data_IF_472431258033
#
_entry.id   IF_472431258033
#
_cell.length_a   1.000
_cell.length_b   1.000
_cell.length_c   1.000
_cell.angle_alpha   90.00
_cell.angle_beta   90.00
_cell.angle_gamma   90.00
#
_symmetry.space_group_name_H-M   'P 1'
#
loop_
_entity.id
_entity.type
_entity.pdbx_description
1 polymer ?
#
# COMPACT_ATOMS: atom_id res chain seq x y z
N UNK A 1 32.70 1.09 -16.18
CA UNK A 1 31.46 0.78 -15.44
C UNK A 1 30.85 -1.00 -16.35
N UNK A 2 30.36 -1.47 -15.52
CA UNK A 2 29.70 -2.99 -16.37
C UNK A 2 28.49 -2.59 -16.38
N UNK A 3 28.28 -2.34 -17.46
CA UNK A 3 26.59 -1.81 -17.63
C UNK A 3 25.73 -2.97 -17.30
N UNK A 4 25.99 -4.19 -17.71
CA UNK A 4 25.03 -5.32 -17.92
C UNK A 4 24.47 -5.30 -16.09
N UNK A 5 25.56 -5.40 -15.33
CA UNK A 5 25.04 -5.39 -13.76
C UNK A 5 24.88 -4.11 -13.46
N UNK A 6 25.22 -2.95 -13.84
CA UNK A 6 24.61 -1.74 -13.24
C UNK A 6 23.18 -1.67 -13.96
N UNK A 7 22.68 -2.36 -15.09
CA UNK A 7 21.21 -2.36 -15.48
C UNK A 7 20.36 -3.63 -14.76
N UNK A 8 20.63 -4.29 -14.62
CA UNK A 8 20.48 -5.57 -13.36
C UNK A 8 20.14 -5.17 -12.16
N UNK A 9 20.99 -4.11 -11.23
CA UNK A 9 20.65 -4.08 -10.53
C UNK A 9 19.70 -3.00 -10.15
N UNK A 10 19.83 -2.16 -10.99
CA UNK A 10 19.00 -0.85 -11.02
C UNK A 10 17.61 -1.20 -11.29
N UNK A 11 17.26 -2.07 -12.56
CA UNK A 11 16.12 -2.61 -12.62
C UNK A 11 15.11 -3.19 -11.34
N UNK A 12 16.29 -4.56 -10.94
CA UNK A 12 15.68 -5.29 -9.76
C UNK A 12 15.58 -4.66 -8.55
N UNK A 13 16.36 -3.35 -7.72
CA UNK A 13 16.30 -3.03 -6.79
C UNK A 13 14.77 -1.98 -6.48
N UNK A 14 14.07 -1.57 -7.66
CA UNK A 14 12.78 -1.11 -7.90
C UNK A 14 11.88 -2.43 -7.73
N UNK A 15 11.86 -3.51 -8.12
CA UNK A 15 10.62 -4.39 -8.02
C UNK A 15 10.15 -4.37 -6.66
N UNK A 16 10.39 -4.38 -5.05
CA UNK A 16 9.40 -3.64 -4.30
C UNK A 16 8.52 -2.98 -4.28
N UNK A 17 8.99 -1.54 -5.05
CA UNK A 17 7.97 -0.32 -4.92
C UNK A 17 7.21 -1.05 -5.77
N UNK A 18 7.62 -1.60 -7.08
CA UNK A 18 6.62 -2.15 -8.02
C UNK A 18 5.47 -3.06 -7.85
N UNK A 19 5.60 -3.68 -6.80
CA UNK A 19 4.26 -4.92 -6.05
C UNK A 19 3.36 -4.41 -5.35
N UNK A 20 4.03 -2.74 -5.10
CA UNK A 20 2.76 -2.21 -4.49
C UNK A 20 2.00 -1.25 -5.68
N UNK A 21 2.41 -1.00 -6.80
CA UNK A 21 1.53 -0.47 -7.89
C UNK A 21 1.07 -1.37 -8.73
N UNK A 22 1.40 -2.63 -9.04
CA UNK A 22 0.95 -3.93 -9.38
C UNK A 22 -0.27 -4.46 -8.68
N UNK A 23 -0.39 -3.96 -7.21
CA UNK A 23 -1.08 -4.45 -6.61
C UNK A 23 -2.35 -3.63 -6.28
N UNK A 24 -2.21 -2.45 -5.86
CA UNK A 24 -3.38 -1.61 -5.85
C UNK A 24 -3.52 -1.09 -7.11
N UNK A 25 -2.67 -0.77 -7.96
CA UNK A 25 -3.60 -0.17 -9.48
C UNK A 25 -3.79 -1.04 -10.22
N UNK A 26 -2.90 -2.41 -10.72
CA UNK A 26 -3.42 -2.95 -11.63
C UNK A 26 -4.04 -4.99 -10.79
N UNK A 27 -4.44 -4.50 -9.34
CA UNK A 27 -5.13 -5.85 -8.88
C UNK A 27 -4.10 -7.20 -8.91
N UNK A 28 -2.93 -7.00 -9.51
CA UNK A 28 -2.27 -8.39 -9.37
C UNK A 28 -2.11 -8.66 -7.86
N UNK A 29 -2.21 -9.40 -7.21
CA UNK A 29 -1.67 -9.90 -5.70
C UNK A 29 -0.06 -9.72 -5.78
N UNK A 30 0.09 -8.91 -4.62
CA UNK A 30 1.48 -8.64 -4.12
C UNK A 30 2.20 -10.03 -3.41
N UNK A 31 1.34 -11.26 -3.35
CA UNK A 31 2.33 -12.46 -3.11
C UNK A 31 2.43 -13.05 -4.34
N UNK A 32 1.96 -13.17 -5.94
CA UNK A 32 2.30 -13.40 -6.68
C UNK A 32 3.27 -12.66 -7.60
N UNK A 33 3.19 -11.05 -6.80
CA UNK A 33 4.54 -10.16 -7.53
C UNK A 33 5.76 -10.71 -6.61
N UNK A 34 5.50 -10.91 -5.62
CA UNK A 34 6.57 -11.48 -5.07
C UNK A 34 7.41 -12.98 -5.37
N UNK A 35 6.52 -13.85 -5.04
CA UNK A 35 6.97 -15.02 -5.69
C UNK A 35 7.83 -14.91 -7.13
N UNK A 36 6.70 -14.55 -8.17
CA UNK A 36 7.91 -14.53 -9.49
C UNK A 36 8.33 -13.24 -9.91
N UNK A 37 8.16 -12.10 -9.48
CA UNK A 37 9.09 -11.09 -10.04
C UNK A 37 10.50 -11.05 -8.74
N UNK A 38 10.00 -10.82 -7.32
CA UNK A 38 11.07 -10.50 -6.32
C UNK A 38 11.73 -11.50 -6.07
N UNK A 39 11.17 -12.88 -5.71
CA UNK A 39 12.50 -14.13 -5.24
C UNK A 39 13.42 -14.22 -6.45
N UNK A 40 12.90 -14.39 -8.01
CA UNK A 40 13.98 -14.53 -8.71
C UNK A 40 14.91 -13.31 -9.02
N UNK A 41 14.45 -12.42 -8.99
CA UNK A 41 14.92 -10.35 -8.91
C UNK A 41 16.21 -10.46 -7.86
N UNK A 42 16.16 -11.08 -6.53
CA UNK A 42 16.84 -11.33 -5.32
C UNK A 42 17.99 -12.41 -5.45
N UNK A 43 17.79 -13.63 -6.43
CA UNK A 43 18.65 -14.68 -6.33
C UNK A 43 19.71 -13.81 -7.46
N UNK A 44 18.90 -13.42 -8.73
CA UNK A 44 19.75 -12.16 -9.87
C UNK A 44 20.31 -11.32 -8.90
N UNK A 45 20.31 -10.34 -8.18
CA UNK A 45 20.71 -9.12 -7.33
C UNK A 45 22.09 -9.66 -6.51
N UNK A 46 21.38 -11.23 -6.03
CA UNK A 46 23.07 -12.03 -5.03
C UNK A 46 24.16 -11.98 -6.69
N UNK A 47 23.78 -12.98 -7.37
CA UNK A 47 24.71 -12.69 -8.53
C UNK A 47 25.18 -11.52 -8.44
N UNK A 48 24.43 -10.63 -9.09
CA UNK A 48 24.92 -9.42 -9.47
C UNK A 48 26.21 -9.13 -8.16
N UNK A 49 26.02 -8.63 -7.18
CA UNK A 49 26.90 -8.61 -6.14
C UNK A 49 28.26 -9.79 -5.69
N UNK A 50 27.97 -11.05 -6.37
CA UNK A 50 29.20 -11.65 -6.39
C UNK A 50 30.43 -11.09 -7.23
N UNK A 51 29.26 -10.76 -8.72
CA UNK A 51 30.13 -10.75 -9.76
C UNK A 51 31.10 -9.19 -9.84
N UNK A 52 30.27 -8.55 -9.33
CA UNK A 52 30.43 -6.83 -9.11
C UNK A 52 32.14 -6.94 -8.12
N UNK A 53 31.82 -7.92 -7.02
CA UNK A 53 33.56 -8.02 -6.14
C UNK A 53 34.46 -8.36 -7.00
N UNK A 54 34.06 -9.21 -7.79
CA UNK A 54 35.86 -8.95 -9.08
C UNK A 54 35.70 -8.52 -9.89
N UNK A 55 34.62 -8.44 -10.78
CA UNK A 55 34.56 -7.47 -11.52
C UNK A 55 34.33 -5.77 -11.85
N UNK A 56 33.55 -5.57 -11.16
CA UNK A 56 33.29 -4.12 -10.71
C UNK A 56 33.58 -3.57 -9.24
N UNK A 57 34.28 -3.48 -8.51
CA UNK A 57 34.73 -2.98 -7.39
C UNK A 57 33.99 -1.62 -7.00
N UNK A 58 34.04 -0.73 -7.88
CA UNK A 58 33.30 0.72 -7.55
C UNK A 58 31.37 0.47 -7.82
N UNK A 59 31.07 -0.37 -8.96
CA UNK A 59 30.04 -0.27 -8.60
C UNK A 59 29.82 -1.43 -6.98
N UNK A 60 30.49 -2.33 -6.75
CA UNK A 60 29.91 -3.02 -5.60
C UNK A 60 30.16 -1.95 -4.10
N UNK A 61 30.86 -1.09 -4.45
CA UNK A 61 31.27 0.01 -3.32
C UNK A 61 29.71 1.00 -3.53
N UNK A 62 29.33 1.84 -4.35
CA UNK A 62 27.91 2.43 -4.60
C UNK A 62 26.81 1.71 -4.20
N UNK A 63 27.11 0.08 -4.80
CA UNK A 63 25.65 -1.03 -3.97
C UNK A 63 26.22 -0.76 -2.51
N UNK A 64 27.29 -1.02 -1.69
CA UNK A 64 27.37 -1.49 -0.56
C UNK A 64 27.05 -0.16 0.27
N UNK A 65 27.05 1.65 0.14
CA UNK A 65 26.66 2.50 1.07
C UNK A 65 25.31 2.99 0.22
N UNK A 66 24.95 2.72 -0.81
CA UNK A 66 23.28 2.80 -1.31
C UNK A 66 22.82 1.04 -0.20
N UNK A 67 22.90 0.11 0.35
CA UNK A 67 22.53 -0.28 1.43
C UNK A 67 22.51 -0.04 2.52
N UNK A 68 23.24 1.02 2.88
CA UNK A 68 23.81 1.40 4.17
C UNK A 68 22.73 2.79 4.39
N UNK A 69 23.08 3.32 3.12
CA UNK A 69 22.31 4.88 3.70
C UNK A 69 20.94 4.27 3.51
N UNK A 70 20.24 3.11 2.49
CA UNK A 70 19.18 3.02 2.45
C UNK A 70 18.51 2.34 3.61
N UNK A 71 19.39 1.54 4.49
CA UNK A 71 18.71 0.50 5.96
C UNK A 71 18.30 1.78 6.86
N UNK A 72 19.51 2.75 7.07
CA UNK A 72 19.50 3.82 8.20
C UNK A 72 18.49 5.01 8.14
N UNK A 73 18.25 5.14 6.49
CA UNK A 73 17.08 5.97 5.65
C UNK A 73 15.78 5.56 5.86
N UNK A 74 15.54 4.17 6.24
CA UNK A 74 14.51 3.47 6.60
C UNK A 74 14.33 3.87 8.11
N UNK A 75 15.24 3.59 8.73
CA UNK A 75 15.00 3.94 10.58
C UNK A 75 14.53 5.30 10.73
N UNK A 76 15.47 6.08 10.04
CA UNK A 76 15.11 7.28 10.30
C UNK A 76 13.91 7.65 9.72
N UNK A 77 13.35 7.44 8.48
CA UNK A 77 11.57 7.89 7.89
C UNK A 77 10.63 7.35 8.80
N UNK A 78 11.12 5.53 9.35
CA UNK A 78 10.39 4.74 10.28
C UNK A 78 9.92 5.91 11.48
N UNK A 79 10.64 6.38 11.84
CA UNK A 79 11.03 7.87 13.67
C UNK A 79 9.83 8.16 13.07
N UNK A 80 9.59 8.89 11.91
CA UNK A 80 8.77 10.14 11.53
C UNK A 80 7.34 9.43 11.34
N UNK A 81 7.49 8.75 10.68
CA UNK A 81 6.49 7.86 10.23
C UNK A 81 5.39 7.00 11.71
N UNK A 82 6.22 6.81 12.25
CA UNK A 82 5.18 5.97 13.72
C UNK A 82 5.05 6.74 14.62
N UNK A 83 5.62 7.72 14.53
CA UNK A 83 5.24 9.58 15.28
C UNK A 83 4.31 10.19 15.22
N UNK A 84 4.17 10.38 13.73
CA UNK A 84 2.52 10.73 12.45
C UNK A 84 1.50 9.59 12.70
N UNK A 85 1.93 8.28 12.92
CA UNK A 85 1.00 7.38 13.03
C UNK A 85 0.51 7.34 14.61
N UNK A 86 1.01 7.19 15.72
CA UNK A 86 0.69 6.96 16.80
C UNK A 86 0.59 8.21 17.59
N UNK A 87 1.25 9.24 17.53
CA UNK A 87 0.91 10.24 18.13
C UNK A 87 0.20 11.21 17.30
N UNK A 88 0.51 11.59 16.06
CA UNK A 88 -0.39 12.71 15.54
C UNK A 88 -1.30 12.16 14.75
N UNK A 89 -1.76 11.11 14.28
CA UNK A 89 -2.67 9.82 14.04
C UNK A 89 -2.76 10.45 12.52
N UNK A 90 -1.58 10.97 11.93
CA UNK A 90 -1.49 11.19 10.65
C UNK A 90 -2.34 10.32 9.72
N UNK A 91 -2.35 8.88 9.50
CA UNK A 91 -2.44 8.00 8.79
C UNK A 91 -3.37 7.47 9.51
N UNK A 92 -3.95 6.47 8.63
CA UNK A 92 -5.63 5.48 8.77
C UNK A 92 -4.66 3.83 9.56
N UNK A 93 -3.64 3.80 8.77
CA UNK A 93 -3.06 2.56 9.13
C UNK A 93 -1.67 2.98 9.16
N UNK A 94 -0.83 2.21 10.07
CA UNK A 94 0.81 1.80 10.13
C UNK A 94 1.20 0.77 8.69
N UNK A 95 1.99 1.99 7.71
CA UNK A 95 2.34 0.94 6.24
C UNK A 95 2.55 -0.34 6.37
N UNK A 96 4.01 -0.42 7.05
CA UNK A 96 4.16 -2.32 7.57
C UNK A 96 3.09 -3.04 7.75
N UNK A 97 1.58 -2.66 8.33
CA UNK A 97 0.62 -3.67 8.83
C UNK A 97 -0.25 -3.80 7.23
N UNK A 98 -0.19 -2.47 6.50
CA UNK A 98 -0.62 -2.99 5.24
C UNK A 98 -0.14 -3.42 4.57
N UNK A 99 1.22 -3.62 3.90
CA UNK A 99 2.19 -4.29 3.49
C UNK A 99 2.24 -6.04 3.85
N UNK A 100 2.17 -5.99 5.22
CA UNK A 100 2.53 -7.63 5.33
C UNK A 100 1.27 -8.06 5.12
N UNK A 101 0.29 -7.98 5.58
CA UNK A 101 -1.30 -7.92 4.72
C UNK A 101 -1.45 -8.42 3.42
N UNK A 102 -1.23 -6.85 2.73
CA UNK A 102 -0.77 -7.51 1.41
C UNK A 102 -0.08 -8.60 0.60
N UNK A 103 1.15 -8.85 1.05
CA UNK A 103 2.51 -9.68 0.87
C UNK A 103 1.85 -11.25 1.26
N UNK A 104 1.17 -11.37 2.39
CA UNK A 104 0.22 -12.90 2.55
C UNK A 104 -0.93 -12.94 1.86
N UNK A 105 -1.46 -12.03 1.49
CA UNK A 105 -2.41 -12.29 -0.04
C UNK A 105 -3.77 -12.15 0.75
N UNK A 106 -3.73 -11.12 2.43
CA UNK A 106 -4.96 -10.93 2.67
C UNK A 106 -5.65 -9.84 2.72
N UNK A 107 -5.31 -9.28 1.97
CA UNK A 107 -5.87 -8.19 1.18
C UNK A 107 -7.39 -7.90 0.96
N UNK A 108 -7.86 -8.83 0.31
CA UNK A 108 -9.30 -9.01 -0.28
C UNK A 108 -10.24 -9.21 1.34
N UNK A 109 -9.59 -10.05 2.32
CA UNK A 109 -10.32 -10.41 3.06
C UNK A 109 -9.82 -9.09 4.33
N UNK A 110 -9.44 -8.35 4.27
CA UNK A 110 -9.11 -7.19 4.68
C UNK A 110 -10.06 -5.75 4.46
N UNK A 111 -10.39 -5.72 3.15
CA UNK A 111 -11.08 -5.17 2.98
C UNK A 111 -12.92 -5.49 3.02
N UNK A 112 -12.94 -6.73 3.01
CA UNK A 112 -14.18 -7.60 3.36
C UNK A 112 -14.76 -6.95 5.01
N UNK A 113 -13.56 -6.96 5.90
CA UNK A 113 -13.39 -6.43 6.91
C UNK A 113 -14.02 -5.22 7.67
N UNK A 114 -13.05 -4.16 6.25
CA UNK A 114 -13.28 -2.76 6.53
C UNK A 114 -14.72 -2.69 5.89
N UNK A 115 -15.74 -3.23 4.87
CA UNK A 115 -16.76 -3.11 4.83
C UNK A 115 -17.80 -3.42 6.26
N UNK A 116 -17.71 -4.33 6.38
CA UNK A 116 -17.95 -5.24 7.67
C UNK A 116 -18.58 -3.87 8.72
N UNK A 117 -17.10 -3.62 9.03
CA UNK A 117 -17.08 -2.56 10.12
C UNK A 117 -17.82 -0.86 9.70
N UNK A 118 -17.65 -1.05 8.34
CA UNK A 118 -18.54 0.32 7.99
C UNK A 118 -20.15 -0.20 7.74
N UNK A 119 -20.44 -1.01 7.72
CA UNK A 119 -22.17 -1.48 8.04
C UNK A 119 -22.51 -1.34 9.71
N UNK A 120 -21.38 -1.89 10.09
CA UNK A 120 -21.62 -1.73 12.17
C UNK A 120 -22.06 -0.11 12.00
N UNK A 121 -21.00 0.74 11.75
CA UNK A 121 -21.49 2.23 11.79
C UNK A 121 -22.74 3.10 11.27
N UNK A 122 -23.20 2.04 9.95
CA UNK A 122 -24.61 2.52 9.14
C UNK A 122 -25.44 2.04 10.03
N UNK A 123 -25.61 1.50 10.56
CA UNK A 123 -26.22 0.55 11.90
C UNK A 123 -26.79 1.29 13.14
N UNK A 124 -25.64 2.31 13.48
CA UNK A 124 -25.25 3.04 14.89
C UNK A 124 -25.88 4.64 14.15
N UNK A 125 -25.93 4.71 13.02
CA UNK A 125 -26.37 5.90 12.80
C UNK A 125 -27.93 6.40 13.20
N UNK A 126 -28.36 7.69 13.10
CA UNK A 126 -29.87 8.05 13.48
C UNK A 126 -30.47 7.32 11.73
N UNK A 127 -31.61 7.40 12.00
CA UNK A 127 -32.62 6.72 10.73
C UNK A 127 -32.40 7.60 9.06
N UNK A 128 -32.02 8.92 9.33
CA UNK A 128 -32.01 9.62 8.30
C UNK A 128 -30.70 9.54 7.52
N UNK A 129 -29.66 9.33 8.54
CA UNK A 129 -28.48 9.50 8.04
C UNK A 129 -27.96 7.26 7.50
N UNK A 130 -28.41 6.83 8.68
CA UNK A 130 -28.34 5.51 7.63
C UNK A 130 -29.13 5.20 6.54
N UNK A 131 -30.26 5.86 5.78
CA UNK A 131 -31.16 5.95 4.66
C UNK A 131 -30.66 6.41 3.75
N UNK A 132 -29.38 8.17 3.95
CA UNK A 132 -28.08 8.53 2.85
C UNK A 132 -27.46 7.57 2.98
N UNK A 133 -26.25 6.99 3.92
CA UNK A 133 -25.23 6.38 3.67
C UNK A 133 -25.64 4.88 3.27
N UNK A 134 -26.83 4.55 2.76
CA UNK A 134 -27.42 3.25 2.22
C UNK A 134 -27.42 3.44 1.08
N UNK A 135 -28.13 4.98 0.71
CA UNK A 135 -28.14 5.20 -1.00
C UNK A 135 -27.05 5.48 -1.00
N UNK A 136 -26.50 6.34 -1.38
CA UNK A 136 -25.29 6.66 -1.81
C UNK A 136 -24.15 5.37 -1.81
N UNK A 137 -23.81 4.64 -1.30
CA UNK A 137 -23.49 3.30 -1.04
C UNK A 137 -24.06 1.99 -2.15
N UNK A 138 -25.49 1.99 -2.08
CA UNK A 138 -25.85 1.07 -2.97
C UNK A 138 -25.65 1.51 -4.82
N UNK A 139 -26.12 2.58 -4.64
CA UNK A 139 -25.78 3.59 -6.18
C UNK A 139 -24.39 3.72 -6.76
N UNK A 140 -23.40 3.45 -5.81
CA UNK A 140 -22.27 3.44 -5.99
C UNK A 140 -21.84 2.07 -6.64
N UNK A 141 -22.43 1.38 -5.71
CA UNK A 141 -22.04 -0.37 -5.62
C UNK A 141 -22.35 -1.11 -7.09
N UNK A 142 -23.72 -0.19 -7.19
CA UNK A 142 -24.25 -0.94 -8.93
C UNK A 142 -23.63 -0.59 -10.19
N UNK A 143 -22.48 0.57 -10.01
CA UNK A 143 -21.42 0.86 -10.51
C UNK A 143 -19.87 -0.28 -10.81
N UNK A 144 -19.55 -0.46 -9.45
CA UNK A 144 -18.83 -1.42 -9.93
C UNK A 144 -18.80 -2.56 -10.82
N UNK A 145 -17.33 -3.08 -11.43
CA UNK A 145 -17.26 -4.06 -11.84
C UNK A 145 -17.71 -5.67 -10.92
N UNK A 146 -18.83 -6.26 -11.44
CA UNK A 146 -19.22 -7.35 -11.43
C UNK A 146 -18.28 -8.48 -9.65
N UNK A 147 -17.19 -8.64 -10.36
CA UNK A 147 -16.46 -9.50 -9.23
C UNK A 147 -16.14 -8.58 -7.93
N UNK A 148 -16.13 -7.20 -8.02
CA UNK A 148 -15.47 -6.29 -7.29
C UNK A 148 -16.91 -5.72 -6.46
N UNK A 149 -17.81 -5.71 -7.05
CA UNK A 149 -19.28 -6.08 -6.34
C UNK A 149 -19.29 -6.79 -5.58
N UNK A 150 -19.27 -8.17 -5.73
CA UNK A 150 -19.25 -9.32 -4.77
C UNK A 150 -18.64 -9.44 -3.61
N UNK A 151 -17.70 -8.89 -3.53
CA UNK A 151 -16.84 -8.81 -2.92
C UNK A 151 -17.09 -7.38 -2.11
N UNK A 152 -18.27 -6.67 -2.18
CA UNK A 152 -18.78 -5.32 -1.42
C UNK A 152 -19.64 -6.32 -0.39
N UNK A 153 -20.81 -7.00 -1.41
CA UNK A 153 -22.17 -7.39 -0.43
C UNK A 153 -21.28 -8.15 -0.20
N UNK A 154 -20.07 -9.36 0.02
CA UNK A 154 -19.89 -10.32 0.67
C UNK A 154 -19.15 -9.48 2.42
N UNK A 155 -18.65 -8.20 2.22
CA UNK A 155 -18.32 -7.29 3.28
C UNK A 155 -19.45 -6.83 3.78
N UNK A 156 -20.64 -6.75 3.27
CA UNK A 156 -21.90 -6.39 3.61
C UNK A 156 -22.80 -6.78 4.38
N UNK A 157 -22.94 -8.21 3.95
CA UNK A 157 -23.46 -9.24 4.35
C UNK A 157 -22.85 -10.10 5.71
N UNK A 158 -21.22 -9.89 5.31
CA UNK A 158 -20.64 -10.12 6.82
C UNK A 158 -20.90 -9.41 8.12
N UNK A 159 -21.02 -7.98 7.75
CA UNK A 159 -21.40 -6.75 8.59
C UNK A 159 -22.73 -7.13 9.14
N UNK A 160 -23.74 -7.02 8.44
CA UNK A 160 -25.27 -7.58 8.94
C UNK A 160 -25.37 -8.52 9.78
N UNK A 161 -24.51 -9.59 9.14
CA UNK A 161 -24.12 -11.19 10.30
C UNK A 161 -23.63 -10.78 11.93
N UNK A 162 -22.79 -9.79 11.81
CA UNK A 162 -22.31 -9.05 13.21
C UNK A 162 -23.14 -8.18 13.39
N UNK A 163 -24.32 -7.63 13.60
CA UNK A 163 -24.86 -7.04 14.26
C UNK A 163 -25.99 -7.97 15.01
N UNK A 164 -26.28 -7.31 16.14
CA UNK A 164 -27.58 -7.45 16.94
C UNK A 164 -28.87 -7.34 16.00
N UNK A 165 -29.33 -8.79 16.65
CA UNK A 165 -30.75 -9.23 15.44
C UNK A 165 -31.83 -7.92 15.65
N UNK A 166 -32.14 -6.95 16.31
CA UNK A 166 -33.13 -5.76 16.25
C UNK A 166 -32.32 -4.75 14.96
N UNK A 167 -30.77 -4.56 15.47
CA UNK A 167 -30.08 -3.41 14.59
C UNK A 167 -30.19 -4.18 13.04
N UNK A 168 -29.71 -5.02 12.84
CA UNK A 168 -29.87 -6.28 11.75
C UNK A 168 -31.39 -6.05 10.85
N UNK A 169 -31.88 -6.35 11.90
CA UNK A 169 -33.59 -6.65 11.10
C UNK A 169 -33.97 -4.31 10.65
N UNK A 170 -33.63 -3.47 11.54
CA UNK A 170 -33.73 -2.59 11.32
C UNK A 170 -32.96 -2.14 9.77
N UNK A 171 -31.66 -2.14 10.02
CA UNK A 171 -30.89 -2.27 8.57
C UNK A 171 -31.49 -2.78 7.30
N UNK A 172 -31.57 -3.87 7.54
CA UNK A 172 -32.42 -4.76 6.66
C UNK A 172 -33.48 -4.03 5.86
N UNK A 173 -34.69 -3.67 6.72
CA UNK A 173 -35.75 -2.82 6.24
C UNK A 173 -35.48 -1.10 5.35
N UNK A 174 -34.26 -0.48 6.49
CA UNK A 174 -33.95 0.80 5.56
C UNK A 174 -33.33 0.36 4.40
N UNK A 175 -32.22 -0.90 4.27
CA UNK A 175 -31.89 -1.34 2.96
C UNK A 175 -32.92 -1.68 1.39
N UNK A 176 -34.12 -2.39 2.29
CA UNK A 176 -35.13 -2.78 1.56
C UNK A 176 -35.47 -1.28 1.07
N UNK A 177 -36.23 -0.52 1.52
CA UNK A 177 -37.05 0.88 1.03
C UNK A 177 -35.67 2.01 0.31
N UNK A 178 -34.44 1.55 0.86
CA UNK A 178 -33.82 2.50 -0.10
C UNK A 178 -33.73 1.78 -1.88
N UNK A 179 -33.76 0.35 -1.66
CA UNK A 179 -33.45 -0.17 -2.79
C UNK A 179 -34.94 -0.27 -4.03
N UNK A 180 -36.30 -0.10 -3.31
CA UNK A 180 -37.01 -0.01 -3.34
C UNK A 180 -37.61 1.40 -4.47
N UNK A 181 -37.15 2.39 -3.85
CA UNK A 181 -36.57 3.55 -4.36
C UNK A 181 -35.87 4.06 -5.61
N UNK A 182 -34.71 2.74 -5.68
CA UNK A 182 -34.13 3.20 -7.21
C UNK A 182 -34.48 2.53 -8.12
N UNK A 183 -34.11 3.45 -9.41
CA UNK A 183 -34.27 2.76 -10.92
C UNK A 183 -34.47 0.94 -10.97
N UNK A 184 -35.11 0.67 -11.52
CA UNK A 184 -35.25 -0.83 -11.86
C UNK A 184 -33.91 -1.66 -12.21
N UNK A 185 -32.85 -1.03 -13.18
CA UNK A 185 -31.69 -1.31 -13.40
C UNK A 185 -30.75 -1.10 -12.56
N UNK A 186 -30.65 -0.11 -11.24
CA UNK A 186 -29.89 -0.60 -10.08
C UNK A 186 -29.87 -1.22 -9.33
N UNK A 187 -31.69 -1.38 -9.44
CA UNK A 187 -32.29 -2.66 -7.79
C UNK A 187 -31.53 -3.53 -8.61
N UNK A 188 -32.37 -3.98 -9.61
CA UNK A 188 -32.04 -5.57 -10.03
C UNK A 188 -30.26 -5.70 -9.99
N UNK A 189 -29.59 -5.18 -10.88
CA UNK A 189 -27.90 -5.23 -10.30
C UNK A 189 -27.67 -5.22 -8.97
N UNK A 190 -28.34 -4.40 -8.39
CA UNK A 190 -27.50 -5.10 -6.55
C UNK A 190 -28.02 -6.35 -5.85
N UNK A 191 -29.14 -6.91 -6.65
CA UNK A 191 -29.92 -7.49 -5.99
C UNK A 191 -29.65 -9.39 -6.48
N UNK A 192 -29.20 -8.87 -8.24
CA UNK A 192 -28.33 -10.28 -8.43
C UNK A 192 -26.80 -10.53 -7.92
N UNK A 193 -26.72 -9.23 -7.07
CA UNK A 193 -25.35 -9.70 -6.51
C UNK A 193 -25.41 -9.87 -5.33
N UNK A 194 -26.27 -9.77 -4.62
CA UNK A 194 -26.36 -10.18 -3.62
C UNK A 194 -26.91 -11.60 -3.87
N UNK A 195 -27.83 -12.27 -4.57
CA UNK A 195 -27.88 -13.72 -4.92
C UNK A 195 -26.91 -14.20 -5.12
N UNK A 196 -26.10 -13.72 -5.98
CA UNK A 196 -25.02 -14.23 -6.62
C UNK A 196 -23.59 -14.55 -5.19
N UNK A 197 -23.46 -13.74 -4.34
CA UNK A 197 -22.74 -13.77 -3.12
C UNK A 197 -23.50 -14.83 -2.80
N UNK A 198 -24.44 -15.33 -2.66
CA UNK A 198 -24.95 -16.17 -1.61
C UNK A 198 -24.69 -17.76 -1.98
N UNK A 199 -24.10 -17.51 -3.31
CA UNK A 199 -23.75 -18.97 -3.96
C UNK A 199 -22.47 -19.37 -3.84
N UNK A 200 -22.61 -20.35 -3.01
CA UNK A 200 -21.24 -20.89 -2.71
C UNK A 200 -20.09 -21.34 -3.70
N UNK A 201 -18.98 -20.47 -3.58
CA UNK A 201 -18.16 -20.56 -4.56
C UNK A 201 -17.18 -19.39 -5.88
N UNK A 202 -18.01 -18.18 -5.27
CA UNK A 202 -17.17 -16.79 -6.01
C UNK A 202 -16.27 -16.68 -5.03
N UNK A 203 -15.26 -16.73 -6.08
CA UNK A 203 -13.87 -16.16 -6.10
C UNK A 203 -13.58 -14.72 -5.75
N UNK A 204 -13.13 -14.66 -4.48
CA UNK A 204 -12.57 -13.22 -3.65
C UNK A 204 -12.04 -11.88 -5.01
N UNK A 205 -12.39 -10.88 -4.79
CA UNK A 205 -11.84 -10.18 -5.86
C UNK A 205 -10.76 -9.60 -5.49
N UNK A 206 -9.91 -9.13 -5.77
CA UNK A 206 -8.63 -8.81 -5.10
C UNK A 206 -8.85 -7.23 -5.68
N UNK A 207 -9.66 -6.90 -6.47
CA UNK A 207 -9.62 -5.35 -7.04
C UNK A 207 -10.19 -4.42 -5.86
N UNK A 208 -9.83 -3.20 -5.70
CA UNK A 208 -10.12 -2.08 -4.99
C UNK A 208 -11.64 -1.63 -5.41
N UNK A 209 -12.37 -1.02 -4.65
CA UNK A 209 -13.64 -0.59 -5.41
C UNK A 209 -13.66 0.77 -5.51
N UNK A 210 -13.14 1.06 -6.38
CA UNK A 210 -13.11 2.31 -6.95
C UNK A 210 -14.51 2.91 -7.97
N UNK A 211 -14.84 4.26 -6.76
CA UNK A 211 -16.07 5.01 -7.13
C UNK A 211 -16.73 4.13 -5.93
N UNK A 212 -16.45 3.82 -4.89
CA UNK A 212 -17.70 3.56 -3.59
C UNK A 212 -17.88 5.37 -2.86
N UNK A 213 -17.95 5.47 -2.22
CA UNK A 213 -18.49 6.93 -1.22
C UNK A 213 -16.93 6.92 -0.38
N UNK A 214 -16.38 8.29 -0.23
CA UNK A 214 -15.22 8.50 0.29
C UNK A 214 -15.48 8.42 2.13
N UNK A 215 -14.44 7.40 2.33
CA UNK A 215 -14.81 7.42 3.83
C UNK A 215 -13.46 8.64 4.59
N UNK A 216 -14.14 9.73 5.46
CA UNK A 216 -12.78 10.25 5.96
C UNK A 216 -11.93 9.45 6.54
N UNK A 217 -10.73 10.32 6.65
CA UNK A 217 -9.44 9.37 7.38
C UNK A 217 -9.37 8.78 8.62
N UNK A 218 -9.78 9.32 9.96
CA UNK A 218 -10.48 9.00 10.87
C UNK A 218 -11.14 8.12 11.18
N UNK A 219 -12.60 8.02 10.42
CA UNK A 219 -13.21 6.69 10.63
C UNK A 219 -12.53 5.80 9.56
N UNK A 220 -11.80 6.27 8.77
CA UNK A 220 -11.06 4.83 7.96
C UNK A 220 -10.08 4.18 8.90
N UNK A 221 -9.29 5.09 9.71
CA UNK A 221 -8.20 4.59 10.83
C UNK A 221 -9.03 3.85 11.84
N UNK A 222 -10.28 4.50 12.35
CA UNK A 222 -11.16 3.16 13.39
C UNK A 222 -11.29 1.92 12.82
N UNK A 223 -11.99 1.87 11.73
CA UNK A 223 -11.68 0.98 11.11
C UNK A 223 -10.78 0.03 10.49
N UNK A 224 -9.89 0.17 10.60
CA UNK A 224 -8.59 -0.32 9.95
C UNK A 224 -8.44 -1.03 11.73
N UNK A 225 -7.94 -0.12 12.55
CA UNK A 225 -7.36 -0.69 13.84
C UNK A 225 -8.71 -2.07 14.31
N UNK A 226 -9.68 -2.13 13.85
CA UNK A 226 -10.71 -3.64 13.95
C UNK A 226 -9.99 -4.71 13.20
N UNK A 227 -10.04 -3.83 11.60
CA UNK A 227 -10.56 -4.82 10.44
C UNK A 227 -9.05 -5.83 10.14
N UNK A 228 -7.57 -5.02 10.76
CA UNK A 228 -6.53 -5.62 10.97
C UNK A 228 -6.70 -6.61 11.39
N UNK A 229 -6.51 -6.78 13.22
CA UNK A 229 -6.28 -8.12 14.08
C UNK A 229 -7.57 -8.97 13.64
N UNK A 230 -8.66 -8.79 13.17
CA UNK A 230 -9.94 -9.93 12.75
C UNK A 230 -9.20 -10.16 11.27
N UNK A 231 -8.50 -9.62 10.74
CA UNK A 231 -8.11 -9.89 9.15
C UNK A 231 -7.07 -11.46 9.77
N UNK A 232 -6.01 -10.99 10.24
CA UNK A 232 -4.81 -11.93 11.19
C UNK A 232 -5.26 -13.33 11.77
N UNK A 233 -6.82 -13.22 12.70
CA UNK A 233 -7.09 -13.92 13.20
C UNK A 233 -7.68 -14.94 12.65
N UNK A 234 -8.89 -14.45 11.24
CA UNK A 234 -9.52 -15.05 10.31
C UNK A 234 -9.07 -16.04 9.67
N UNK A 235 -7.80 -15.65 9.13
CA UNK A 235 -6.27 -16.26 8.43
C UNK A 235 -5.65 -17.19 9.12
N UNK A 236 -5.89 -17.25 10.72
CA UNK A 236 -4.77 -18.23 11.22
C UNK A 236 -3.81 -17.60 11.14
N UNK A 237 -3.39 -16.48 10.83
CA UNK A 237 -1.98 -16.05 10.91
C UNK A 237 -1.41 -14.71 12.51
N UNK A 238 -0.69 -15.26 12.37
CA UNK A 238 -0.20 -14.37 14.27
C UNK A 238 -0.08 -13.13 13.25
N UNK A 239 0.00 -12.22 14.34
CA UNK A 239 -0.21 -10.74 14.37
C UNK A 239 0.98 -10.44 13.68
N UNK A 240 2.20 -10.71 14.65
CA UNK A 240 3.54 -10.51 14.58
C UNK A 240 4.01 -11.14 13.25
N UNK A 241 3.61 -12.13 11.75
CA UNK A 241 3.89 -12.51 11.12
C UNK A 241 3.78 -11.36 9.87
N UNK A 242 2.40 -10.93 10.03
CA UNK A 242 1.87 -9.91 9.45
C UNK A 242 2.84 -8.36 9.12
N UNK A 243 3.42 -7.95 10.95
CA UNK A 243 4.27 -7.04 10.76
C UNK A 243 5.60 -7.32 10.41
N UNK A 244 6.20 -8.92 10.78
CA UNK A 244 7.27 -9.15 10.48
C UNK A 244 7.66 -8.91 8.99
N UNK A 245 6.62 -9.67 7.86
CA UNK A 245 6.10 -9.43 6.45
C UNK A 245 6.57 -8.06 5.76
N UNK A 246 5.48 -7.00 6.85
CA UNK A 246 5.44 -5.84 6.74
C UNK A 246 6.29 -5.04 6.77
N UNK A 247 7.28 -4.90 7.47
CA UNK A 247 8.51 -4.42 7.85
C UNK A 247 9.54 -4.84 7.26
N UNK A 248 9.67 -6.10 6.77
CA UNK A 248 10.20 -6.58 5.53
C UNK A 248 10.27 -5.83 3.83
N UNK A 249 9.33 -5.81 4.01
CA UNK A 249 8.69 -5.11 2.20
C UNK A 249 9.11 -3.94 2.46
N UNK A 250 8.97 -3.21 3.89
CA UNK A 250 9.32 -2.17 3.78
C UNK A 250 10.94 -1.52 3.90
N UNK A 251 11.36 -2.10 4.58
CA UNK A 251 12.66 -2.22 4.29
C UNK A 251 13.65 -2.02 3.06
N UNK A 252 13.02 -3.48 1.91
CA UNK A 252 13.30 -3.76 0.74
C UNK A 252 13.06 -2.38 0.41
N UNK A 253 11.90 -1.77 0.33
CA UNK A 253 11.90 -0.43 -0.08
C UNK A 253 12.70 0.69 -0.27
N UNK A 254 13.18 1.14 1.12
CA UNK A 254 14.19 2.02 1.62
C UNK A 254 15.33 1.46 1.16
N UNK A 255 15.71 0.37 1.01
CA UNK A 255 17.03 -0.02 0.53
C UNK A 255 17.17 -0.09 -0.98
N UNK A 256 15.87 -0.27 -1.92
CA UNK A 256 16.10 0.21 -3.22
C UNK A 256 15.95 1.66 -2.97
N UNK A 257 15.47 2.32 -2.60
CA UNK A 257 15.69 4.13 -2.82
C UNK A 257 17.46 4.57 -2.38
N UNK A 258 17.82 3.62 -1.47
CA UNK A 258 19.25 4.19 -1.41
C UNK A 258 20.29 3.71 -2.28
N UNK A 259 19.86 2.46 -2.92
CA UNK A 259 20.66 2.29 -3.84
C UNK A 259 20.51 2.60 -5.52
N UNK A 260 19.27 3.21 -5.80
CA UNK A 260 18.80 3.58 -6.56
C UNK A 260 19.72 5.13 -6.75
N UNK A 261 19.82 5.88 -5.55
CA UNK A 261 20.26 7.04 -5.29
C UNK A 261 21.36 6.52 -5.36
N UNK A 262 22.35 6.07 -5.66
CA UNK A 262 24.03 5.77 -5.86
C UNK A 262 24.21 5.28 -6.65
N UNK A 263 23.86 4.49 -7.70
CA UNK A 263 23.58 4.08 -8.69
C UNK A 263 23.06 5.24 -9.79
N UNK A 264 22.50 6.30 -9.47
CA UNK A 264 22.12 7.51 -10.26
C UNK A 264 23.15 8.09 -10.20
N UNK A 265 23.55 8.83 -9.03
CA UNK A 265 24.21 9.76 -8.51
C UNK A 265 25.51 9.86 -8.17
N UNK A 266 25.76 8.19 -7.88
CA UNK A 266 27.09 8.44 -7.20
C UNK A 266 27.38 8.72 -5.87
N UNK A 267 28.76 9.57 -5.06
CA UNK A 267 28.46 10.54 -3.81
C UNK A 267 27.66 11.56 -4.40
N UNK A 268 27.17 12.38 -5.17
CA UNK A 268 26.39 13.30 -5.49
C UNK A 268 26.20 14.64 -4.40
N UNK A 269 25.53 15.11 -4.23
CA UNK A 269 25.55 16.19 -3.23
C UNK A 269 24.08 16.52 -2.39
N UNK A 270 24.56 16.78 -1.17
CA UNK A 270 23.05 17.64 -0.29
C UNK A 270 21.90 17.87 -0.91
N UNK A 271 22.08 18.61 -2.00
CA UNK A 271 21.10 18.77 -2.89
C UNK A 271 20.22 17.72 -3.74
N UNK A 272 20.89 17.20 -4.21
CA UNK A 272 20.79 15.82 -4.69
C UNK A 272 20.20 14.83 -4.11
N UNK A 273 20.82 14.71 -2.27
CA UNK A 273 19.84 13.95 -1.86
C UNK A 273 18.84 14.27 -1.38
N UNK A 274 18.34 15.54 -0.89
CA UNK A 274 17.24 16.39 -0.77
C UNK A 274 16.12 16.08 -1.94
N UNK A 275 17.07 16.78 -2.90
CA UNK A 275 15.82 16.59 -3.82
C UNK A 275 15.33 14.91 -4.35
N UNK A 276 16.33 14.09 -4.09
CA UNK A 276 15.55 12.90 -4.72
C UNK A 276 15.03 12.41 -3.41
N UNK A 277 14.98 12.89 -2.11
CA UNK A 277 13.59 12.61 -0.90
C UNK A 277 12.58 13.55 -1.33
N UNK A 278 12.32 13.98 -1.83
CA UNK A 278 11.38 15.16 -2.41
C UNK A 278 10.79 14.09 -3.64
N UNK A 279 11.25 14.07 -4.68
CA UNK A 279 11.15 13.18 -5.37
C UNK A 279 10.74 11.73 -5.34
N UNK A 280 10.89 10.95 -4.49
CA UNK A 280 10.17 9.63 -3.97
C UNK A 280 8.63 10.32 -3.20
N UNK A 281 8.67 11.63 -2.22
CA UNK A 281 7.41 11.97 -1.61
C UNK A 281 6.42 12.26 -2.56
N UNK A 282 7.02 12.93 -3.72
CA UNK A 282 6.13 13.52 -4.88
C UNK A 282 5.36 11.83 -5.60
N UNK A 283 6.07 11.32 -6.10
CA UNK A 283 5.62 10.13 -6.60
C UNK A 283 5.16 9.57 -5.78
N UNK A 284 5.33 8.96 -4.27
CA UNK A 284 3.95 8.99 -3.64
C UNK A 284 2.66 9.55 -3.29
N UNK A 285 2.90 10.68 -3.24
CA UNK A 285 1.67 11.64 -3.04
C UNK A 285 0.71 11.56 -4.52
N UNK A 286 1.45 11.32 -5.46
CA UNK A 286 0.90 11.41 -6.81
C UNK A 286 -0.32 10.18 -6.82
N UNK A 287 0.70 9.22 -6.13
CA UNK A 287 -0.30 7.60 -6.46
C UNK A 287 -1.34 7.35 -5.58
N UNK A 288 -0.70 7.89 -4.43
CA UNK A 288 -1.30 7.51 -3.42
C UNK A 288 -2.95 7.49 -3.56
N UNK A 289 -3.94 8.71 -4.05
CA UNK A 289 -5.34 8.70 -4.28
C UNK A 289 -6.01 7.72 -5.37
N UNK A 290 -4.71 6.96 -6.28
CA UNK A 290 -4.96 5.85 -7.11
C UNK A 290 -4.89 4.70 -6.10
N UNK A 291 -4.00 4.41 -5.44
CA UNK A 291 -3.56 3.33 -4.30
C UNK A 291 -5.38 3.06 -3.13
N UNK A 292 -5.60 4.10 -2.72
CA UNK A 292 -6.23 4.39 -1.53
C UNK A 292 -8.29 5.06 -2.26
N UNK A 293 -8.30 4.49 -2.67
CA UNK A 293 -9.35 5.13 -3.58
C UNK A 293 -10.46 5.71 -2.78
N UNK A 294 -10.78 5.36 -2.11
CA UNK A 294 -12.08 4.93 -1.03
C UNK A 294 -11.66 5.82 0.39
N UNK A 295 -10.32 6.30 0.53
CA UNK A 295 -9.98 7.06 1.81
C UNK A 295 -10.08 8.64 1.57
N UNK A 296 -10.74 9.54 1.84
CA UNK A 296 -10.79 11.19 2.09
C UNK A 296 -9.23 11.85 2.76
N UNK A 297 -8.79 12.30 2.28
CA UNK A 297 -7.39 12.40 3.08
C UNK A 297 -7.31 14.00 3.43
N UNK A 298 -6.52 14.15 4.49
CA UNK A 298 -7.49 16.06 4.84
C UNK A 298 -6.33 16.31 4.26
N UNK A 299 -6.34 16.80 3.18
CA UNK A 299 -5.02 18.02 2.81
C UNK A 299 -5.48 19.83 3.27
N UNK A 300 -4.36 20.34 3.25
CA UNK A 300 -3.04 19.95 2.96
C UNK A 300 -1.80 19.31 4.32
N UNK A 301 -3.22 18.90 5.03
CA UNK A 301 -2.27 18.16 6.65
C UNK A 301 -1.35 16.71 6.85
N UNK A 302 -2.53 16.42 5.37
CA UNK A 302 -2.07 14.88 5.33
C UNK A 302 -0.40 14.65 4.76
N UNK A 303 -0.30 15.65 3.62
CA UNK A 303 0.97 15.80 2.94
C UNK A 303 2.27 16.33 4.07
N UNK A 304 1.76 16.84 4.91
CA UNK A 304 3.19 17.65 5.81
C UNK A 304 4.41 16.37 6.39
N UNK A 305 3.63 15.65 6.73
CA UNK A 305 4.02 14.08 8.03
C UNK A 305 4.75 13.40 6.95
N UNK A 306 4.27 12.33 5.85
CA UNK A 306 4.97 12.18 4.73
C UNK A 306 6.03 13.04 4.21
N UNK A 307 6.12 14.04 3.91
CA UNK A 307 7.24 14.81 3.52
C UNK A 307 8.59 15.09 4.49
N UNK A 308 8.40 15.54 5.90
CA UNK A 308 9.20 15.37 6.45
C UNK A 308 9.66 13.91 6.82
N UNK A 309 9.00 12.63 7.17
CA UNK A 309 9.66 11.94 6.60
C UNK A 309 10.82 11.08 5.44
N UNK A 310 10.15 11.43 4.54
CA UNK A 310 11.07 11.47 3.25
C UNK A 310 12.27 12.41 3.36
N UNK A 311 12.42 13.52 3.63
CA UNK A 311 13.38 14.67 4.00
C UNK A 311 14.37 14.16 5.19
N UNK A 312 13.38 13.45 6.06
CA UNK A 312 14.76 13.04 7.04
C UNK A 312 15.14 11.77 6.34
N UNK A 313 14.66 10.67 5.67
CA UNK A 313 15.27 9.63 5.12
C UNK A 313 16.08 9.69 4.46
N UNK A 314 16.37 11.23 3.18
CA UNK A 314 17.45 11.55 2.78
C UNK A 314 18.44 12.19 3.44
N UNK A 315 18.63 12.16 4.73
CA UNK A 315 19.58 12.74 5.35
C UNK A 315 20.88 11.54 5.12
N UNK A 316 20.67 10.04 5.98
CA UNK A 316 21.33 9.12 5.74
C UNK A 316 21.87 8.10 4.22
N UNK A 317 20.58 8.84 3.52
CA UNK A 317 21.25 8.34 2.00
C UNK A 317 22.50 9.16 1.36
N UNK A 318 22.21 10.56 2.09
CA UNK A 318 23.31 11.33 1.64
C UNK A 318 24.33 10.95 2.27
N UNK A 319 24.50 11.30 3.36
CA UNK A 319 25.60 10.90 4.27
C UNK A 319 26.45 10.03 3.84
N UNK A 320 25.81 8.79 3.43
CA UNK A 320 26.99 7.74 2.81
C UNK A 320 26.99 7.38 1.51
N UNK A 321 26.48 8.22 0.92
CA UNK A 321 27.14 7.86 -0.50
C UNK A 321 27.90 9.03 -0.43
N UNK A 322 28.08 10.16 0.13
CA UNK A 322 29.04 11.02 -0.15
C UNK A 322 30.64 10.48 0.12
N UNK A 323 30.27 9.03 1.04
CA UNK A 323 31.29 8.32 1.52
C UNK A 323 32.14 7.71 0.19
N UNK A 324 31.44 7.33 -1.20
CA UNK A 324 31.81 6.59 -2.22
C UNK A 324 32.70 7.50 -2.96
N UNK A 325 34.11 6.65 -2.87
CA UNK A 325 35.42 7.04 -3.70
C UNK A 325 34.94 7.74 -5.52
N UNK A 326 36.11 8.38 -5.79
CA UNK A 326 36.26 8.80 -6.74
C UNK A 326 36.16 7.82 -7.83
N UNK A 327 36.68 6.71 -7.78
CA UNK A 327 36.26 5.49 -8.67
C UNK A 327 34.64 5.05 -8.62
N UNK A 328 33.71 4.64 -7.73
CA UNK A 328 32.42 4.40 -7.42
C UNK A 328 31.61 5.35 -8.21
N UNK A 329 31.82 6.88 -8.14
CA UNK A 329 31.55 8.23 -8.95
C UNK A 329 31.72 7.61 -10.17
N UNK A 330 32.30 6.88 -11.08
CA UNK A 330 32.90 7.04 -12.10
C UNK A 330 31.71 5.41 -12.77
N UNK A 331 31.00 4.66 -11.77
CA UNK A 331 30.51 3.55 -11.54
C UNK A 331 28.77 4.26 -11.82
N UNK A 332 28.49 5.37 -11.23
CA UNK A 332 27.56 5.71 -11.48
C UNK A 332 27.05 6.39 -12.67
N UNK A 333 25.74 6.99 -12.66
CA UNK A 333 25.18 7.60 -14.40
C UNK A 333 25.41 8.82 -14.27
N UNK A 334 25.47 9.35 -13.36
CA UNK A 334 25.62 11.16 -13.68
C UNK A 334 27.32 11.21 -13.85
N UNK A 335 27.77 10.41 -13.18
CA UNK A 335 29.69 10.50 -13.01
C UNK A 335 30.05 9.53 -14.44
N UNK A 336 29.21 9.12 -15.29
CA UNK A 336 29.55 8.78 -16.68
C UNK A 336 29.09 9.86 -17.49
N UNK A 337 28.26 10.55 -17.23
CA UNK A 337 27.16 11.52 -18.70
C UNK A 337 28.38 12.58 -18.33
N UNK A 338 28.62 12.85 -17.00
CA UNK A 338 30.06 14.38 -17.02
C UNK A 338 31.50 14.27 -16.91
N UNK A 339 32.07 13.06 -17.50
CA UNK A 339 33.11 13.06 -17.94
C UNK A 339 33.73 13.35 -19.15
#
# INVERSE_FOLDING_TARGET
MHWVLWILAFAIVNIPILILFADRLLAVPAGRVVKYAWVPGAVILTGVLLIARAADPPLLELLTWGLIGGFLGTVALDIVRLYGHHVLKAFPADMPQIFGTLALGLGSRLQENMIAGMVGRIAAADPEMQHKMLAERLAAMARLPEPVRLGVVRGMRKGLGALPEEQRLRLLQTQLAVLSAFPSVIRRTVMQAMDLAMADGAIPSYAQPRGMPKVPMHVARELMAVALPRTAKEARVSYAMVLGTGYAWHLLNGLGFGLAYTLLFGPGTWWLAFAWGIFIWAGMMLTMPAMMPVIEFPMPRFLLVPFIAHVVMAVPIGYFALKASAAATTASLLGLLFR
#
